data_IF_324766916545
#
_entry.id   IF_324766916545
#
_cell.length_a   1.000
_cell.length_b   1.000
_cell.length_c   1.000
_cell.angle_alpha   90.00
_cell.angle_beta   90.00
_cell.angle_gamma   90.00
#
_symmetry.space_group_name_H-M   'P 1'
#
loop_
_entity.id
_entity.type
_entity.pdbx_description
1 polymer ?
#
# COMPACT_ATOMS: atom_id res chain seq x y z
N UNK A 1 7.60 -4.43 -30.86
CA UNK A 1 6.88 -3.60 -30.24
C UNK A 1 5.49 -4.52 -30.22
N UNK A 2 4.86 -4.74 -29.10
CA UNK A 2 3.66 -5.28 -28.75
C UNK A 2 2.26 -4.76 -29.25
N UNK A 3 1.97 -4.99 -30.51
CA UNK A 3 0.84 -4.65 -31.67
C UNK A 3 -0.04 -5.81 -31.34
N UNK A 4 -1.46 -5.80 -30.59
CA UNK A 4 -2.07 -6.88 -30.43
C UNK A 4 -3.24 -6.21 -29.11
N UNK A 5 -4.35 -6.79 -28.96
CA UNK A 5 -4.79 -6.82 -28.22
C UNK A 5 -4.08 -7.14 -27.17
N UNK A 6 -3.99 -6.02 -26.00
CA UNK A 6 -3.00 -6.12 -25.09
C UNK A 6 -2.48 -7.52 -24.15
N UNK A 7 -3.65 -8.26 -23.63
CA UNK A 7 -3.52 -9.23 -23.00
C UNK A 7 -2.97 -10.39 -23.92
N UNK A 8 -3.19 -10.54 -25.11
CA UNK A 8 -2.47 -11.68 -25.84
C UNK A 8 -1.11 -11.20 -26.63
N UNK A 9 -0.76 -9.90 -26.51
CA UNK A 9 0.31 -9.90 -26.95
C UNK A 9 1.58 -10.03 -25.96
N UNK A 10 0.88 -9.89 -24.41
CA UNK A 10 1.61 -10.22 -23.51
C UNK A 10 2.15 -11.29 -22.66
N UNK A 11 1.29 -12.00 -23.36
CA UNK A 11 0.68 -13.57 -22.88
C UNK A 11 2.44 -14.45 -23.27
N UNK A 12 2.17 -13.90 -25.12
CA UNK A 12 3.35 -14.24 -25.57
C UNK A 12 4.44 -14.03 -25.37
N UNK A 13 4.80 -12.49 -25.38
CA UNK A 13 6.06 -11.82 -24.61
C UNK A 13 6.49 -12.70 -23.33
N UNK A 14 5.77 -12.82 -22.60
CA UNK A 14 5.85 -13.97 -21.07
C UNK A 14 6.30 -14.93 -21.17
N UNK A 15 5.72 -16.13 -22.22
CA UNK A 15 6.07 -17.46 -22.60
C UNK A 15 7.25 -17.25 -23.17
N UNK A 16 7.78 -16.30 -24.15
CA UNK A 16 8.79 -16.86 -24.79
C UNK A 16 10.09 -15.97 -24.07
N UNK A 17 10.17 -15.24 -23.17
CA UNK A 17 11.12 -14.15 -22.21
C UNK A 17 10.94 -15.77 -21.03
N UNK A 18 10.55 -15.92 -20.72
CA UNK A 18 10.14 -17.52 -18.94
C UNK A 18 11.13 -18.33 -19.92
N UNK A 19 11.65 -18.40 -20.72
CA UNK A 19 12.25 -19.51 -21.21
C UNK A 19 13.51 -19.23 -21.80
N UNK A 20 14.08 -17.99 -21.87
CA UNK A 20 15.12 -17.06 -22.39
C UNK A 20 16.00 -16.80 -20.95
N UNK A 21 15.28 -16.06 -19.51
CA UNK A 21 15.29 -15.28 -18.90
C UNK A 21 15.89 -15.40 -17.58
N UNK A 22 17.20 -15.39 -17.29
CA UNK A 22 17.75 -15.30 -15.71
C UNK A 22 17.35 -14.53 -14.88
N UNK A 23 16.90 -13.29 -14.80
CA UNK A 23 16.41 -11.96 -14.50
C UNK A 23 15.19 -12.69 -13.50
N UNK A 24 15.27 -11.93 -11.91
CA UNK A 24 13.75 -12.35 -11.20
C UNK A 24 13.09 -11.00 -11.93
N UNK A 25 13.38 -9.98 -11.88
CA UNK A 25 12.35 -9.32 -13.09
C UNK A 25 11.65 -9.09 -13.89
N UNK A 26 12.04 -10.47 -14.56
CA UNK A 26 10.86 -10.60 -15.77
C UNK A 26 9.66 -11.35 -15.31
N UNK A 27 9.34 -11.57 -14.33
CA UNK A 27 8.63 -12.10 -13.36
C UNK A 27 6.76 -10.46 -13.76
N UNK A 28 7.18 -9.90 -13.64
CA UNK A 28 6.50 -8.64 -13.70
C UNK A 28 6.75 -7.51 -14.72
N UNK A 29 7.30 -7.67 -15.51
CA UNK A 29 7.27 -6.28 -16.81
C UNK A 29 8.06 -7.10 -17.89
N UNK A 30 7.18 -6.31 -18.99
CA UNK A 30 7.89 -7.32 -20.49
C UNK A 30 9.03 -6.54 -20.69
N UNK A 31 9.88 -7.16 -20.79
CA UNK A 31 11.39 -6.59 -21.12
C UNK A 31 11.78 -5.69 -22.47
N UNK A 32 10.71 -6.32 -23.26
CA UNK A 32 10.78 -5.25 -24.28
C UNK A 32 9.59 -3.51 -24.74
N UNK A 33 8.50 -4.17 -23.77
CA UNK A 33 8.02 -2.66 -23.94
C UNK A 33 8.15 -2.19 -22.62
N UNK A 34 8.77 -2.58 -21.51
CA UNK A 34 9.42 -2.28 -19.76
C UNK A 34 7.31 -1.95 -19.27
N UNK A 35 6.61 -2.71 -19.81
CA UNK A 35 5.14 -2.14 -19.48
C UNK A 35 4.86 -3.23 -18.06
N UNK A 36 4.87 -3.06 -16.76
CA UNK A 36 4.15 -4.01 -15.47
C UNK A 36 3.01 -4.71 -16.23
N UNK A 37 2.82 -6.02 -15.45
CA UNK A 37 1.53 -7.06 -15.86
C UNK A 37 0.67 -6.11 -14.78
N UNK A 38 0.00 -5.67 -15.03
CA UNK A 38 -0.84 -4.71 -13.78
C UNK A 38 -2.80 -5.70 -13.89
N UNK A 39 -2.75 -7.04 -14.34
CA UNK A 39 -3.87 -7.08 -14.87
C UNK A 39 -3.99 -8.43 -14.23
N UNK A 40 -4.99 -9.44 -14.43
CA UNK A 40 -5.04 -10.83 -14.23
C UNK A 40 -4.04 -11.92 -14.97
N UNK A 41 -3.12 -11.90 -15.53
CA UNK A 41 -1.43 -12.45 -15.93
C UNK A 41 -0.33 -12.14 -14.72
N UNK A 42 -0.47 -10.64 -13.96
CA UNK A 42 0.30 -10.50 -12.65
C UNK A 42 -0.09 -11.48 -11.48
N UNK A 43 -1.39 -11.88 -11.41
CA UNK A 43 -1.68 -12.62 -10.30
C UNK A 43 -1.36 -13.62 -10.50
N UNK A 44 -1.31 -14.48 -12.14
CA UNK A 44 -1.40 -16.01 -12.36
C UNK A 44 0.04 -16.20 -12.58
N UNK A 45 1.11 -15.13 -12.55
CA UNK A 45 2.45 -15.22 -12.79
C UNK A 45 2.96 -15.34 -11.27
N UNK A 46 2.29 -14.68 -10.17
CA UNK A 46 3.28 -14.25 -9.07
C UNK A 46 2.24 -15.64 -7.93
N UNK A 47 1.16 -16.08 -8.57
CA UNK A 47 0.32 -17.22 -7.41
C UNK A 47 1.72 -18.48 -8.25
N UNK A 48 1.95 -18.93 -9.67
CA UNK A 48 3.04 -19.58 -9.88
C UNK A 48 4.51 -19.64 -9.24
N UNK A 49 4.71 -18.56 -9.20
CA UNK A 49 5.74 -18.52 -8.12
C UNK A 49 5.61 -18.56 -7.04
N UNK A 50 4.84 -18.52 -6.34
CA UNK A 50 4.14 -18.76 -4.99
C UNK A 50 4.59 -20.64 -5.09
N UNK A 51 4.05 -20.96 -5.65
CA UNK A 51 3.82 -22.58 -5.68
C UNK A 51 5.25 -23.12 -6.37
N UNK A 52 6.01 -22.70 -6.68
CA UNK A 52 7.46 -22.86 -7.00
C UNK A 52 7.85 -23.07 -5.94
N UNK A 53 8.26 -21.64 -4.89
CA UNK A 53 8.68 -21.19 -3.53
C UNK A 53 8.43 -22.03 -2.90
N UNK A 54 6.74 -22.38 -2.54
CA UNK A 54 6.22 -23.42 -1.47
C UNK A 54 6.79 -24.81 -1.48
N UNK A 55 6.75 -25.57 -2.87
CA UNK A 55 7.31 -26.86 -3.43
C UNK A 55 8.77 -26.95 -3.00
N UNK A 56 9.27 -25.60 -2.89
CA UNK A 56 10.76 -25.65 -2.13
C UNK A 56 11.40 -25.65 -0.85
N UNK A 57 10.41 -24.89 -0.13
CA UNK A 57 10.58 -24.69 1.03
C UNK A 57 11.15 -23.39 1.16
N UNK A 58 10.93 -22.39 0.20
CA UNK A 58 11.86 -21.43 0.02
C UNK A 58 10.63 -20.20 -0.33
N UNK A 59 9.42 -19.99 0.42
CA UNK A 59 8.22 -19.12 0.40
C UNK A 59 9.12 -17.83 1.16
N UNK A 60 8.74 -16.75 0.17
CA UNK A 60 9.33 -15.45 0.40
C UNK A 60 8.23 -14.58 0.74
N UNK A 61 8.32 -13.55 2.21
CA UNK A 61 6.99 -12.77 2.51
C UNK A 61 7.14 -11.40 1.27
N UNK A 62 7.87 -11.14 0.73
CA UNK A 62 7.97 -9.92 -0.51
C UNK A 62 7.26 -10.86 -1.52
N UNK A 63 7.23 -12.04 -1.99
CA UNK A 63 6.68 -12.96 -3.24
C UNK A 63 4.93 -12.73 -2.07
N UNK A 64 4.63 -12.75 -1.13
CA UNK A 64 3.20 -12.96 -0.78
C UNK A 64 2.74 -11.79 -0.71
N UNK A 65 3.79 -10.61 -0.08
CA UNK A 65 2.93 -9.42 -0.06
C UNK A 65 2.67 -8.65 -2.09
N UNK A 66 3.80 -9.07 -2.53
CA UNK A 66 2.97 -8.19 -3.74
C UNK A 66 1.90 -9.10 -4.59
N UNK A 67 1.93 -10.63 -4.30
CA UNK A 67 0.43 -11.38 -4.82
C UNK A 67 -0.73 -10.72 -3.80
N UNK A 68 -0.92 -10.28 -2.68
CA UNK A 68 -1.68 -9.58 -1.80
C UNK A 68 -2.06 -8.15 -2.34
N UNK A 69 -1.06 -7.41 -2.78
CA UNK A 69 -1.26 -6.17 -3.10
C UNK A 69 -1.93 -6.39 -4.74
N UNK A 70 -1.98 -7.54 -5.70
CA UNK A 70 -2.30 -7.16 -6.94
C UNK A 70 -3.68 -7.42 -6.63
N UNK A 71 -4.20 -8.60 -6.16
CA UNK A 71 -5.17 -9.04 -5.22
C UNK A 71 -6.19 -8.22 -4.77
N UNK A 72 -5.54 -7.27 -3.59
CA UNK A 72 -6.46 -6.21 -3.27
C UNK A 72 -6.63 -5.34 -4.21
N UNK A 73 -5.89 -4.49 -5.07
CA UNK A 73 -6.10 -3.83 -6.46
C UNK A 73 -7.03 -4.25 -7.29
N UNK A 74 -7.47 -5.52 -7.30
CA UNK A 74 -8.35 -6.10 -8.30
C UNK A 74 -9.82 -6.18 -7.36
N UNK A 75 -9.55 -5.62 -6.36
CA UNK A 75 -11.03 -5.97 -4.78
C UNK A 75 -11.17 -7.19 -4.06
N UNK A 76 -10.33 -7.96 -4.86
CA UNK A 76 -9.79 -9.21 -3.94
C UNK A 76 -9.86 -9.93 -2.51
N UNK A 77 -10.20 -8.96 -1.63
CA UNK A 77 -9.63 -8.87 -0.01
C UNK A 77 -10.09 -9.62 0.19
N UNK A 78 -10.77 -10.85 0.11
CA UNK A 78 -10.63 -12.37 0.97
C UNK A 78 -9.68 -13.07 0.58
N UNK A 79 -8.97 -13.15 -0.61
CA UNK A 79 -8.08 -13.76 -1.31
C UNK A 79 -6.44 -13.03 -0.81
N UNK A 80 -6.69 -12.02 -0.68
CA UNK A 80 -4.91 -10.94 0.27
C UNK A 80 -4.94 -11.25 1.84
N UNK A 81 -5.93 -10.99 2.26
CA UNK A 81 -5.50 -10.86 3.65
C UNK A 81 -5.15 -12.10 4.20
N UNK A 82 -5.50 -13.63 3.87
CA UNK A 82 -4.38 -14.43 4.38
C UNK A 82 -2.94 -14.33 3.27
N UNK A 83 -2.56 -14.04 2.49
CA UNK A 83 -1.13 -14.13 2.18
C UNK A 83 -0.46 -12.54 3.22
N UNK A 84 -1.13 -11.36 3.52
CA UNK A 84 -0.90 -10.68 4.47
C UNK A 84 -0.12 -10.96 5.74
N UNK A 85 -1.11 -11.96 5.70
CA UNK A 85 -1.02 -12.40 7.47
C UNK A 85 0.29 -13.29 7.57
N UNK A 86 0.52 -13.93 6.51
CA UNK A 86 1.41 -15.10 6.03
C UNK A 86 2.56 -14.37 5.90
N UNK A 87 2.91 -13.41 5.25
CA UNK A 87 3.64 -12.37 4.77
C UNK A 87 4.19 -12.57 6.45
N UNK A 88 3.51 -10.97 7.18
CA UNK A 88 3.58 -10.32 8.27
C UNK A 88 4.14 -11.70 9.40
N UNK A 89 3.77 -12.88 9.86
CA UNK A 89 4.05 -13.54 10.26
C UNK A 89 5.63 -13.78 10.21
N UNK A 90 5.77 -14.71 8.95
CA UNK A 90 7.35 -14.69 8.21
C UNK A 90 8.20 -13.61 8.94
N UNK A 91 7.77 -12.06 8.65
CA UNK A 91 8.80 -11.18 8.73
C UNK A 91 8.71 -10.93 10.39
N UNK A 92 7.85 -11.15 10.96
CA UNK A 92 7.65 -10.97 12.12
C UNK A 92 9.17 -12.24 13.18
N UNK A 93 9.14 -14.02 12.53
CA UNK A 93 9.96 -14.29 12.80
C UNK A 93 11.23 -14.04 12.18
N UNK A 94 11.41 -13.33 11.18
CA UNK A 94 12.84 -13.59 10.74
C UNK A 94 13.62 -11.85 11.06
N UNK A 95 12.76 -11.18 11.43
CA UNK A 95 13.43 -9.70 11.20
C UNK A 95 12.95 -9.22 12.17
N UNK A 96 12.28 -9.67 13.11
CA UNK A 96 11.64 -9.17 14.58
C UNK A 96 10.72 -7.97 14.45
N UNK A 97 9.64 -7.22 14.78
CA UNK A 97 8.57 -6.48 15.04
C UNK A 97 8.84 -5.18 14.92
N UNK A 98 10.23 -4.57 14.76
CA UNK A 98 10.41 -3.28 14.53
C UNK A 98 11.46 -2.97 13.20
N UNK A 99 11.12 -4.24 12.38
CA UNK A 99 12.11 -4.32 11.13
C UNK A 99 11.18 -3.36 10.26
N UNK A 100 11.82 -2.52 9.29
CA UNK A 100 10.98 -2.11 8.05
C UNK A 100 9.58 -2.63 7.57
N UNK A 101 10.40 -3.68 7.20
CA UNK A 101 9.51 -4.62 6.02
C UNK A 101 8.58 -5.36 7.01
N UNK A 102 8.75 -5.61 8.48
CA UNK A 102 7.39 -5.70 9.23
C UNK A 102 6.64 -5.10 9.35
N UNK A 103 7.09 -3.51 9.68
CA UNK A 103 6.06 -2.29 9.76
C UNK A 103 5.22 -2.38 8.63
N UNK A 104 5.76 -2.36 7.40
CA UNK A 104 5.43 -2.42 5.96
C UNK A 104 4.13 -3.52 6.13
N UNK A 105 4.53 -4.54 6.45
CA UNK A 105 3.20 -5.70 6.39
C UNK A 105 2.39 -5.26 7.17
N UNK A 106 2.28 -5.09 8.64
CA UNK A 106 2.02 -4.56 10.00
C UNK A 106 0.55 -3.31 8.92
N UNK A 107 1.41 -2.41 8.26
CA UNK A 107 0.16 -1.50 7.44
C UNK A 107 -0.36 -1.97 6.35
N UNK A 108 0.12 -2.59 6.11
CA UNK A 108 -0.26 -3.24 4.60
C UNK A 108 -1.92 -4.09 4.81
N UNK A 109 -1.71 -4.85 5.78
CA UNK A 109 -2.67 -5.44 6.68
C UNK A 109 -3.98 -4.57 6.92
N UNK A 110 -3.16 -3.69 8.11
CA UNK A 110 -4.13 -2.86 8.12
C UNK A 110 -5.13 -1.84 7.25
N UNK A 111 -4.68 -1.30 6.29
CA UNK A 111 -5.25 -0.86 5.22
C UNK A 111 -6.17 -2.33 4.81
N UNK A 112 -5.69 -3.34 4.57
CA UNK A 112 -6.60 -3.99 4.03
C UNK A 112 -7.74 -4.44 4.94
N UNK A 113 -7.98 -4.27 6.24
CA UNK A 113 -8.93 -4.57 7.08
C UNK A 113 -10.21 -3.42 7.01
N UNK A 114 -9.27 -1.92 7.09
CA UNK A 114 -9.90 -1.42 7.10
C UNK A 114 -11.01 -0.86 5.48
N UNK A 115 -10.44 -1.20 4.62
CA UNK A 115 -11.45 -1.60 2.99
C UNK A 115 -12.34 -2.23 3.18
N UNK A 116 -12.24 -3.43 3.75
CA UNK A 116 -13.03 -4.94 4.36
C UNK A 116 -13.91 -4.53 5.51
N UNK A 117 -13.87 -3.15 5.73
CA UNK A 117 -14.63 -2.63 6.74
C UNK A 117 -14.66 -2.95 8.40
N UNK A 118 -13.47 -4.32 8.98
CA UNK A 118 -12.72 -4.17 9.64
C UNK A 118 -12.23 -3.94 10.58
N UNK A 119 -12.64 -2.44 10.99
CA UNK A 119 -12.10 -1.25 11.40
C UNK A 119 -11.34 -1.53 13.15
N UNK A 120 -12.33 -2.49 13.90
CA UNK A 120 -11.58 -2.91 15.03
C UNK A 120 -10.21 -3.70 14.91
N UNK A 121 -10.64 -4.53 13.74
CA UNK A 121 -8.91 -5.12 13.52
C UNK A 121 -8.13 -4.26 13.58
N UNK A 122 -8.48 -3.78 12.15
CA UNK A 122 -7.36 -2.85 11.22
C UNK A 122 -6.14 -1.27 12.62
N UNK A 123 -7.08 -0.87 13.62
CA UNK A 123 -6.61 -0.14 14.77
C UNK A 123 -5.64 -0.50 15.13
N UNK A 124 -5.37 -1.89 15.78
CA UNK A 124 -4.36 -1.92 16.75
C UNK A 124 -2.85 -2.29 15.89
N UNK A 125 -3.05 -2.83 14.46
CA UNK A 125 -2.09 -2.75 13.82
C UNK A 125 -1.77 -1.72 13.00
N UNK A 126 -2.04 -0.53 12.93
CA UNK A 126 -1.99 0.56 12.36
C UNK A 126 -1.45 1.64 13.14
N UNK A 127 -1.75 1.28 14.53
CA UNK A 127 -1.09 1.66 15.61
C UNK A 127 0.22 1.38 15.84
N UNK A 128 0.04 0.32 15.58
CA UNK A 128 1.88 -0.77 16.06
C UNK A 128 2.50 -0.09 14.62
N UNK A 129 2.15 0.02 13.73
CA UNK A 129 2.91 0.82 12.50
C UNK A 129 3.68 2.20 12.92
N UNK A 130 2.52 2.77 13.38
CA UNK A 130 3.05 4.23 13.38
C UNK A 130 3.88 4.35 14.45
N UNK A 131 3.93 3.53 16.02
CA UNK A 131 4.86 3.36 16.83
C UNK A 131 5.48 3.23 16.63
N UNK A 132 5.95 1.77 15.87
CA UNK A 132 7.32 1.64 15.34
C UNK A 132 8.04 1.84 14.48
N UNK A 133 7.55 2.88 13.41
CA UNK A 133 7.93 3.77 12.51
C UNK A 133 8.31 4.99 13.07
N UNK A 134 7.60 5.64 14.20
CA UNK A 134 8.25 6.42 15.18
C UNK A 134 9.39 6.20 15.88
N UNK A 135 9.45 5.45 16.63
CA UNK A 135 10.88 5.19 17.66
C UNK A 135 11.90 4.65 16.09
N UNK A 136 11.57 4.00 14.92
CA UNK A 136 12.76 3.60 13.88
C UNK A 136 13.31 4.71 13.45
N UNK A 137 12.48 5.47 12.80
CA UNK A 137 12.74 6.46 12.20
C UNK A 137 12.75 8.07 12.18
N UNK A 138 11.63 8.13 13.29
CA UNK A 138 11.15 9.58 13.94
C UNK A 138 10.08 10.27 13.16
N UNK A 139 9.17 11.02 14.06
CA UNK A 139 8.09 11.56 13.33
C UNK A 139 8.55 12.20 12.28
N UNK A 140 9.17 12.74 11.74
CA UNK A 140 9.53 13.45 10.20
C UNK A 140 9.39 12.73 8.83
N UNK A 141 9.82 11.48 9.07
CA UNK A 141 10.00 10.53 8.22
C UNK A 141 8.74 10.64 6.92
N UNK A 142 9.32 10.52 6.13
CA UNK A 142 7.81 10.32 4.67
C UNK A 142 6.41 9.01 5.19
N UNK A 143 7.46 7.38 5.98
CA UNK A 143 7.14 6.65 5.88
C UNK A 143 6.29 6.57 7.64
N UNK A 144 6.67 7.48 8.25
CA UNK A 144 5.93 7.81 9.90
C UNK A 144 4.63 8.71 9.07
N UNK A 145 4.46 9.75 8.26
CA UNK A 145 3.73 10.47 8.21
C UNK A 145 2.87 9.67 6.87
N UNK A 146 2.91 8.53 6.45
CA UNK A 146 1.95 7.40 5.84
C UNK A 146 1.35 7.16 7.35
N UNK A 147 1.93 6.73 7.82
CA UNK A 147 1.57 5.67 9.05
C UNK A 147 0.40 6.76 9.92
N UNK A 148 0.57 8.11 9.81
CA UNK A 148 0.08 9.06 10.64
C UNK A 148 -1.37 9.22 9.67
N UNK A 149 -1.33 9.79 8.40
CA UNK A 149 -2.40 9.89 7.43
C UNK A 149 -3.52 8.18 7.35
N UNK A 150 -2.46 7.06 7.72
CA UNK A 150 -3.72 5.80 7.47
C UNK A 150 -4.40 5.40 9.00
N UNK A 151 -3.60 5.97 9.67
CA UNK A 151 -4.41 5.80 11.08
C UNK A 151 -5.57 7.07 11.53
N UNK A 152 -5.05 7.77 10.72
CA UNK A 152 -6.08 9.31 10.59
C UNK A 152 -7.41 8.90 9.62
N UNK A 153 -7.53 7.97 8.54
CA UNK A 153 -8.18 7.97 7.94
C UNK A 153 -9.53 6.42 8.19
N UNK A 154 -8.69 5.64 9.22
CA UNK A 154 -9.08 4.52 10.03
C UNK A 154 -9.59 5.52 10.86
N UNK A 155 -9.28 6.35 11.55
CA UNK A 155 -10.46 7.13 12.60
C UNK A 155 -11.44 7.33 12.18
N UNK A 156 -11.58 8.63 11.21
CA UNK A 156 -12.19 9.11 10.14
C UNK A 156 -13.71 7.95 9.97
N UNK A 157 -12.79 6.85 8.90
CA UNK A 157 -13.50 5.82 8.91
C UNK A 157 -14.68 4.99 10.05
N UNK A 158 -14.18 5.15 11.58
CA UNK A 158 -14.97 4.63 12.74
C UNK A 158 -15.47 5.82 12.95
N UNK A 159 -15.81 7.20 12.77
CA UNK A 159 -16.27 8.48 12.99
C UNK A 159 -15.69 9.01 14.11
N UNK A 160 -14.67 8.21 14.49
CA UNK A 160 -13.75 9.48 15.48
C UNK A 160 -13.18 10.67 14.94
N UNK A 161 -14.12 11.64 14.72
CA UNK A 161 -13.29 12.58 13.57
C UNK A 161 -12.48 13.64 14.66
N UNK A 162 -12.71 13.56 16.10
CA UNK A 162 -11.76 14.43 17.03
C UNK A 162 -10.25 13.63 17.55
N UNK A 163 -10.37 12.47 17.23
CA UNK A 163 -9.12 11.71 17.09
C UNK A 163 -7.98 11.79 15.86
N UNK A 164 -9.20 12.01 14.90
CA UNK A 164 -8.32 11.76 13.35
C UNK A 164 -8.00 13.24 13.07
N UNK A 165 -8.59 14.05 13.47
CA UNK A 165 -8.27 15.65 12.80
C UNK A 165 -6.66 15.96 13.22
N UNK A 166 -6.45 15.72 14.64
CA UNK A 166 -5.25 16.57 15.30
C UNK A 166 -3.70 15.30 14.39
N UNK A 167 -4.12 14.47 13.72
CA UNK A 167 -3.11 13.11 13.33
C UNK A 167 -2.94 13.90 11.59
N UNK A 168 -4.05 13.91 11.07
CA UNK A 168 -3.75 14.75 10.01
C UNK A 168 -3.27 15.89 9.44
N UNK A 169 -3.31 17.33 10.86
CA UNK A 169 -3.36 18.48 10.35
C UNK A 169 -1.52 17.77 10.89
N UNK A 170 -0.93 17.20 11.88
CA UNK A 170 0.47 16.75 11.90
C UNK A 170 1.11 16.35 11.00
N UNK A 171 0.45 15.40 10.07
CA UNK A 171 0.88 15.00 8.89
C UNK A 171 0.84 16.01 7.55
N UNK A 172 -0.10 16.84 7.39
CA UNK A 172 -0.01 17.76 6.67
C UNK A 172 0.97 19.08 6.38
N UNK A 173 1.33 19.36 8.14
CA UNK A 173 1.90 20.44 8.51
C UNK A 173 3.63 19.54 7.99
N UNK A 174 3.57 18.59 8.53
CA UNK A 174 4.70 18.02 8.29
C UNK A 174 5.58 17.63 7.13
N UNK A 175 4.72 17.06 6.10
CA UNK A 175 4.91 17.22 4.84
C UNK A 175 5.20 18.13 4.15
N UNK A 176 4.21 19.34 4.42
CA UNK A 176 4.60 20.74 3.48
C UNK A 176 5.86 20.98 4.01
N UNK A 177 6.26 21.16 5.28
CA UNK A 177 7.50 21.60 5.51
C UNK A 177 8.84 20.64 4.96
N UNK A 178 8.33 19.33 4.77
CA UNK A 178 9.65 18.54 4.63
C UNK A 178 10.06 17.76 3.07
N UNK A 179 8.82 17.60 2.46
CA UNK A 179 8.68 17.54 0.94
C UNK A 179 8.35 18.74 0.25
N UNK A 180 7.39 19.88 0.62
CA UNK A 180 6.86 20.57 0.21
C UNK A 180 5.64 20.47 -0.25
N UNK A 181 4.56 21.75 -0.68
CA UNK A 181 3.55 21.56 -0.63
C UNK A 181 2.67 20.68 -2.24
N UNK A 182 3.52 20.49 -3.03
CA UNK A 182 3.45 19.83 -4.69
C UNK A 182 3.53 18.12 -4.06
N UNK A 183 4.15 17.62 -3.32
CA UNK A 183 4.83 16.71 -3.33
C UNK A 183 3.48 15.83 -3.19
N UNK A 184 3.76 14.29 -4.15
CA UNK A 184 2.18 13.46 -4.00
C UNK A 184 1.90 13.10 -2.54
N UNK A 185 2.53 13.39 -1.71
CA UNK A 185 2.25 12.70 -0.44
C UNK A 185 1.98 13.89 0.74
N UNK A 186 2.38 15.16 0.08
CA UNK A 186 1.69 16.40 0.65
C UNK A 186 0.10 16.32 0.27
N UNK A 187 -0.13 16.21 -0.97
CA UNK A 187 -1.55 16.42 -1.64
C UNK A 187 -2.24 15.56 -1.24
N UNK A 188 -2.00 14.11 -1.39
CA UNK A 188 -2.46 13.41 -0.20
C UNK A 188 -2.76 13.68 1.27
N UNK A 189 -2.02 13.97 1.85
CA UNK A 189 -2.37 14.26 2.98
C UNK A 189 -3.71 15.59 3.48
N UNK A 190 -3.59 16.57 2.52
CA UNK A 190 -4.66 17.76 1.97
C UNK A 190 -6.14 17.07 1.39
N UNK A 191 -5.60 16.18 1.03
CA UNK A 191 -6.50 15.35 0.43
C UNK A 191 -7.60 14.50 1.64
N UNK A 192 -7.08 13.97 2.33
CA UNK A 192 -7.25 13.48 3.71
C UNK A 192 -7.88 14.23 4.98
N UNK A 193 -7.56 15.34 4.70
CA UNK A 193 -7.59 16.49 5.95
C UNK A 193 -9.20 16.99 4.95
N UNK A 194 -9.24 17.34 4.22
CA UNK A 194 -10.06 17.62 3.49
C UNK A 194 -11.47 16.84 3.63
N UNK A 195 -11.35 15.94 3.15
CA UNK A 195 -12.18 14.79 3.35
C UNK A 195 -12.69 14.15 5.07
N UNK A 196 -11.76 14.57 6.01
CA UNK A 196 -12.70 14.97 7.09
C UNK A 196 -13.32 16.07 7.62
N UNK A 197 -12.95 16.99 6.93
CA UNK A 197 -13.67 18.02 7.67
C UNK A 197 -14.98 18.14 6.75
N UNK A 198 -15.02 17.36 5.03
CA UNK A 198 -16.12 18.08 4.84
C UNK A 198 -17.02 16.62 5.67
N UNK A 199 -16.63 15.34 6.41
CA UNK A 199 -17.44 14.90 6.56
C UNK A 199 -18.10 15.18 8.49
N UNK A 200 -17.22 16.08 8.51
CA UNK A 200 -17.77 16.84 9.94
C UNK A 200 -18.65 17.93 9.22
N UNK A 201 -19.14 17.92 8.28
CA UNK A 201 -19.71 19.24 7.67
C UNK A 201 -19.57 20.74 7.76
N UNK A 202 -18.00 20.66 7.86
CA UNK A 202 -17.32 21.86 7.50
C UNK A 202 -16.93 21.93 6.40
N UNK A 203 -17.45 22.70 5.57
CA UNK A 203 -17.32 22.49 4.24
C UNK A 203 -16.27 24.12 3.79
N UNK A 204 -16.66 25.24 5.12
CA UNK A 204 -15.88 25.89 3.75
C UNK A 204 -14.12 25.52 4.67
N UNK A 205 -14.13 24.98 5.20
CA UNK A 205 -12.23 25.01 5.87
C UNK A 205 -12.70 23.85 4.80
N UNK A 206 -12.90 22.79 4.08
CA UNK A 206 -13.21 21.36 3.53
C UNK A 206 -12.44 21.96 2.25
N UNK A 207 -13.02 22.85 1.40
CA UNK A 207 -13.68 23.39 -0.19
C UNK A 207 -11.99 23.69 -0.48
N UNK A 208 -11.15 24.58 0.74
CA UNK A 208 -10.16 25.44 -0.27
C UNK A 208 -9.02 24.13 -0.12
N UNK A 209 -9.00 23.08 0.89
CA UNK A 209 -8.00 22.29 0.73
C UNK A 209 -8.23 21.50 -0.31
N UNK A 210 -9.27 21.36 -0.72
CA UNK A 210 -9.73 20.02 -1.74
C UNK A 210 -9.58 20.94 -2.85
N UNK A 211 -9.52 21.65 -3.10
CA UNK A 211 -9.31 22.50 -4.15
C UNK A 211 -7.40 22.50 -4.48
N UNK A 212 -7.05 23.07 -3.36
CA UNK A 212 -5.14 22.67 -3.58
C UNK A 212 -4.95 21.50 -4.36
N UNK A 213 -5.78 20.17 -3.77
CA UNK A 213 -5.15 18.81 -4.26
C UNK A 213 -5.13 18.58 -4.95
N UNK A 214 -6.50 19.22 -5.82
CA UNK A 214 -6.90 19.07 -7.09
C UNK A 214 -5.83 19.97 -8.24
N UNK A 215 -5.52 21.36 -7.81
CA UNK A 215 -5.11 22.10 -8.61
C UNK A 215 -3.29 21.54 -8.53
N UNK A 216 -2.84 21.01 -7.97
CA UNK A 216 -1.47 19.99 -7.51
C UNK A 216 -1.19 19.15 -8.25
N UNK A 217 -2.15 17.96 -9.07
CA UNK A 217 -1.84 17.29 -9.68
C UNK A 217 -1.66 17.49 -10.85
#
# INVERSE_FOLDING_TARGET
>A
ACRGSAKLAHKHCLNKWRCTSSNEDAAYRCGQCMDEYRDALSIVLLSARLQAERAKGQTSSFTLDILAQELQAQGKYDEAEPLYREALEMDREALGTRHPNTLIAINNLGQLLQVKGNLAAAEPLLNEALGGRRETLGDRHPETLIAICNLGTLLKSKGDFAAAEPLLHEALTVSRETLGNRHPHTLACINNLGNLLHAKDDFASAEPLLREALEGE
#
